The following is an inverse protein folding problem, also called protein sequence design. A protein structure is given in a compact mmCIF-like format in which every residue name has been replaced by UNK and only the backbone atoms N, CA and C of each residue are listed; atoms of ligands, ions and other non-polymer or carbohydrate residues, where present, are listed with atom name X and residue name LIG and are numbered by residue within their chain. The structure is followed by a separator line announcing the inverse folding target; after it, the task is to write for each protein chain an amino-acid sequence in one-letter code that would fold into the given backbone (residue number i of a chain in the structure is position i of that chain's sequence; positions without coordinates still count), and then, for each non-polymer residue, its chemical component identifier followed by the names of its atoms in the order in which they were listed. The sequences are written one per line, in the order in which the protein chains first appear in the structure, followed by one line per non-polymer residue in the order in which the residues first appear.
data_IF_822603566144
#
_entry.id   IF_822603566144
#
_cell.length_a   1.000
_cell.length_b   1.000
_cell.length_c   1.000
_cell.angle_alpha   90.00
_cell.angle_beta   90.00
_cell.angle_gamma   90.00
#
_symmetry.space_group_name_H-M   'P 1'
#
loop_
_entity.id
_entity.type
_entity.pdbx_description
1 polymer ?
#
# COMPACT_ATOMS: atom_id res chain seq x y z
N UNK A 1 8.46 30.69 -10.40
CA UNK A 1 9.98 29.54 -10.15
C UNK A 1 9.47 28.53 -10.09
N UNK A 2 9.75 27.56 -10.52
CA UNK A 2 9.52 26.02 -10.24
C UNK A 2 10.94 25.75 -9.26
N UNK A 3 10.62 24.80 -8.42
CA UNK A 3 11.48 24.51 -7.68
C UNK A 3 11.90 22.58 -7.64
N UNK A 4 12.78 21.81 -8.74
CA UNK A 4 12.95 20.40 -8.09
C UNK A 4 13.30 20.13 -6.66
N UNK A 5 12.41 19.54 -6.19
CA UNK A 5 12.88 18.68 -4.76
C UNK A 5 13.28 17.40 -5.28
N UNK A 6 14.33 16.27 -4.29
CA UNK A 6 15.08 15.70 -4.35
C UNK A 6 13.78 14.84 -3.88
N UNK A 7 13.15 14.92 -2.62
CA UNK A 7 12.23 14.06 -1.63
C UNK A 7 11.11 15.36 -1.38
N UNK A 8 10.14 14.60 -2.05
CA UNK A 8 8.43 15.31 -2.12
C UNK A 8 7.87 14.20 -0.98
N UNK A 9 7.55 14.19 -0.31
CA UNK A 9 6.65 13.94 0.77
C UNK A 9 5.07 15.03 0.40
N UNK A 10 3.71 13.98 0.69
CA UNK A 10 2.23 14.62 0.66
C UNK A 10 1.71 14.25 2.09
N UNK A 11 0.98 14.55 2.71
CA UNK A 11 -0.31 14.29 3.03
C UNK A 11 -1.76 14.02 3.01
N UNK A 12 -2.17 12.64 2.75
CA UNK A 12 -3.30 12.02 2.17
C UNK A 12 -4.08 11.58 2.56
N UNK A 13 -5.18 12.25 2.16
CA UNK A 13 -6.50 11.24 3.41
C UNK A 13 -6.56 9.78 2.48
N UNK A 14 -6.70 8.99 3.35
CA UNK A 14 -6.81 7.11 3.25
C UNK A 14 -8.39 7.10 3.50
N UNK A 15 -9.04 6.43 2.97
CA UNK A 15 -10.41 6.33 3.21
C UNK A 15 -10.60 4.77 3.18
N UNK A 16 -10.84 3.71 4.17
CA UNK A 16 -10.75 2.97 4.55
C UNK A 16 -12.63 2.01 4.75
N UNK A 17 -12.80 1.16 3.95
CA UNK A 17 -14.15 0.55 3.94
C UNK A 17 -14.64 -0.43 4.74
N UNK A 18 -15.42 -0.35 5.89
CA UNK A 18 -15.69 -1.38 6.62
C UNK A 18 -17.46 -1.92 6.59
N UNK A 19 -17.87 -2.90 6.33
CA UNK A 19 -18.95 -3.25 6.78
C UNK A 19 -20.11 -2.74 7.68
N UNK A 20 -20.97 -2.13 7.30
CA UNK A 20 -21.88 -1.49 8.22
C UNK A 20 -22.34 -2.51 9.46
N UNK A 21 -21.98 -2.75 10.61
CA UNK A 21 -22.64 -3.86 11.04
C UNK A 21 -24.53 -3.44 11.79
N UNK A 22 -24.88 -2.19 11.52
CA UNK A 22 -26.16 -1.96 11.77
C UNK A 22 -27.06 -2.07 10.27
N UNK A 23 -26.18 -2.13 9.20
CA UNK A 23 -27.22 -1.78 7.80
C UNK A 23 -26.58 -3.20 7.22
N UNK A 24 -26.86 -4.38 6.95
CA UNK A 24 -26.59 -5.61 6.23
C UNK A 24 -26.28 -5.28 4.82
N UNK A 25 -25.19 -5.35 4.10
CA UNK A 25 -25.24 -4.89 2.45
C UNK A 25 -24.21 -2.90 2.23
N UNK A 26 -24.35 -2.86 3.33
CA UNK A 26 -23.77 -1.42 3.24
C UNK A 26 -22.28 -1.23 3.84
N UNK A 27 -21.22 -0.36 3.10
CA UNK A 27 -20.20 0.19 3.84
C UNK A 27 -20.16 1.67 4.65
N UNK A 28 -19.44 1.16 5.81
CA UNK A 28 -19.26 2.47 6.35
C UNK A 28 -18.00 2.81 5.94
N UNK A 29 -17.45 4.28 5.76
CA UNK A 29 -16.22 4.88 5.28
C UNK A 29 -15.73 5.65 6.54
N UNK A 30 -13.99 5.27 6.82
CA UNK A 30 -13.54 5.88 7.61
C UNK A 30 -12.42 5.96 7.06
N UNK A 31 -12.12 7.62 7.53
CA UNK A 31 -10.86 8.07 7.29
C UNK A 31 -10.01 8.29 8.19
N UNK A 32 -8.11 8.32 7.50
CA UNK A 32 -7.18 8.85 8.39
C UNK A 32 -6.51 9.21 7.32
N UNK A 33 -5.33 10.21 7.75
CA UNK A 33 -4.11 10.60 7.13
C UNK A 33 -2.37 10.16 7.14
N UNK A 34 -2.20 9.31 5.46
CA UNK A 34 -0.96 8.93 5.76
C UNK A 34 0.06 9.95 5.07
N UNK A 35 1.68 10.41 5.51
CA UNK A 35 2.07 10.81 4.75
C UNK A 35 3.01 9.98 3.98
N UNK A 36 2.83 10.36 2.54
CA UNK A 36 3.64 9.53 1.20
C UNK A 36 4.36 9.62 0.80
N UNK A 37 5.75 9.27 0.64
CA UNK A 37 6.69 10.04 -0.24
C UNK A 37 6.67 9.62 -1.87
N UNK A 38 6.61 11.05 -2.51
CA UNK A 38 6.20 11.03 -3.95
C UNK A 38 7.79 10.54 -4.74
N UNK A 39 7.88 8.85 -4.76
CA UNK A 39 9.54 8.36 -5.28
C UNK A 39 9.37 8.73 -6.88
N UNK A 40 10.42 9.10 -7.78
CA UNK A 40 10.29 9.24 -8.91
C UNK A 40 10.64 7.44 -9.57
N UNK A 41 9.85 7.27 -10.79
CA UNK A 41 9.98 6.14 -11.76
C UNK A 41 11.34 5.64 -11.88
N UNK A 42 12.44 6.13 -11.70
CA UNK A 42 14.01 5.45 -11.55
C UNK A 42 13.92 4.83 -10.62
N UNK A 43 13.52 5.50 -9.53
CA UNK A 43 13.49 5.03 -7.57
C UNK A 43 12.57 3.41 -7.76
N UNK A 44 11.95 3.60 -8.39
CA UNK A 44 10.63 2.62 -8.11
C UNK A 44 11.21 1.32 -9.31
N UNK A 45 12.17 1.36 -10.08
CA UNK A 45 12.06 0.75 -11.51
C UNK A 45 12.52 -0.93 -10.95
N UNK A 46 13.24 -0.84 -9.93
CA UNK A 46 13.59 -2.68 -9.45
C UNK A 46 12.59 -3.09 -9.10
N UNK A 47 11.81 -2.48 -8.01
CA UNK A 47 10.47 -2.71 -7.42
C UNK A 47 9.72 -3.01 -8.27
N UNK A 48 9.31 -2.21 -9.38
CA UNK A 48 8.36 -2.84 -10.69
C UNK A 48 8.59 -3.75 -11.13
N UNK A 49 9.84 -3.81 -11.74
CA UNK A 49 10.54 -5.35 -12.36
C UNK A 49 10.08 -6.60 -11.86
N UNK A 50 10.36 -6.36 -10.26
CA UNK A 50 10.33 -7.29 -9.86
C UNK A 50 8.76 -7.77 -9.75
N UNK A 51 7.61 -6.99 -9.37
CA UNK A 51 6.54 -6.94 -8.96
C UNK A 51 6.14 -7.63 -10.39
N UNK A 52 6.14 -7.36 -11.39
CA UNK A 52 6.00 -7.99 -12.66
C UNK A 52 6.47 -9.25 -12.92
N UNK A 53 7.54 -9.38 -12.47
CA UNK A 53 7.85 -11.36 -12.98
C UNK A 53 7.22 -11.86 -11.73
N UNK A 54 7.10 -11.74 -10.51
CA UNK A 54 5.98 -11.99 -9.81
C UNK A 54 4.98 -12.49 -10.52
N UNK A 55 4.19 -11.19 -10.98
CA UNK A 55 2.75 -11.18 -11.51
C UNK A 55 2.85 -12.32 -12.97
N UNK A 56 4.05 -12.39 -13.43
CA UNK A 56 3.91 -13.27 -14.80
C UNK A 56 4.24 -14.59 -14.00
N UNK A 57 4.91 -14.99 -13.19
CA UNK A 57 5.48 -16.06 -13.08
C UNK A 57 3.87 -17.06 -12.03
N UNK A 58 2.80 -15.91 -11.40
CA UNK A 58 1.76 -16.67 -11.09
C UNK A 58 0.45 -16.94 -11.80
N UNK A 59 0.97 -15.67 -13.36
CA UNK A 59 -0.47 -16.16 -14.58
C UNK A 59 -0.07 -17.42 -15.00
N UNK A 60 1.56 -17.53 -15.16
CA UNK A 60 1.62 -19.10 -15.89
C UNK A 60 1.72 -20.28 -14.68
N UNK A 61 1.56 -20.24 -13.42
CA UNK A 61 1.32 -21.09 -12.65
C UNK A 61 -0.73 -21.36 -12.44
N UNK A 62 -1.38 -20.32 -12.67
CA UNK A 62 -2.57 -20.30 -12.89
C UNK A 62 -2.91 -21.06 -13.88
N UNK A 63 -2.43 -20.52 -15.17
CA UNK A 63 -2.36 -21.65 -16.57
C UNK A 63 -2.13 -22.93 -16.55
N UNK A 64 -0.71 -23.30 -16.18
CA UNK A 64 -0.45 -24.69 -15.61
C UNK A 64 -1.47 -25.59 -14.63
N UNK A 65 -2.22 -24.80 -13.68
CA UNK A 65 -2.93 -25.76 -12.99
C UNK A 65 -4.28 -26.30 -13.64
N UNK A 66 -4.81 -25.41 -14.54
CA UNK A 66 -5.26 -26.19 -15.46
C UNK A 66 -5.10 -27.66 -15.57
N UNK A 67 -4.27 -27.54 -16.09
CA UNK A 67 -3.42 -29.06 -16.89
C UNK A 67 -2.63 -30.18 -15.98
N UNK A 68 -2.43 -29.59 -14.28
CA UNK A 68 -0.99 -30.16 -14.35
C UNK A 68 -2.23 -31.51 -13.22
N UNK A 69 -1.06 -32.48 -13.12
CA UNK A 69 -1.66 -34.22 -12.80
C UNK A 69 -1.87 -33.90 -11.13
N UNK A 70 -1.04 -32.85 -10.24
CA UNK A 70 -0.99 -33.25 -9.01
C UNK A 70 -1.59 -31.36 -8.58
N UNK A 71 -2.83 -31.51 -8.26
CA UNK A 71 -3.42 -30.07 -8.31
C UNK A 71 -3.47 -29.76 -6.95
N UNK A 72 -3.00 -30.17 -6.18
CA UNK A 72 -2.84 -29.85 -4.43
C UNK A 72 -1.16 -29.44 -4.33
N UNK A 73 -0.38 -29.61 -5.43
CA UNK A 73 1.00 -29.04 -5.75
C UNK A 73 0.87 -27.76 -6.44
N UNK A 74 -0.06 -28.13 -7.23
CA UNK A 74 -0.01 -26.69 -8.33
C UNK A 74 -0.94 -25.75 -7.42
N UNK A 75 -1.87 -25.75 -6.83
CA UNK A 75 -2.43 -24.61 -6.26
C UNK A 75 -1.65 -24.57 -4.66
N UNK A 76 -0.53 -25.12 -3.87
CA UNK A 76 0.45 -24.51 -3.34
C UNK A 76 1.38 -23.61 -4.13
N UNK A 77 1.86 -24.20 -4.97
CA UNK A 77 2.64 -22.84 -5.85
C UNK A 77 1.85 -21.73 -6.25
N UNK A 78 0.68 -21.75 -6.52
CA UNK A 78 -0.01 -20.51 -6.98
C UNK A 78 -0.23 -19.43 -5.25
N UNK A 79 -0.63 -19.95 -4.73
CA UNK A 79 -0.83 -19.33 -3.19
C UNK A 79 0.72 -19.17 -2.41
N UNK A 80 1.64 -19.70 -3.14
CA UNK A 80 3.26 -19.56 -2.52
C UNK A 80 3.35 -18.27 -3.48
N UNK A 81 2.85 -18.05 -4.54
CA UNK A 81 3.12 -17.26 -5.45
C UNK A 81 2.44 -15.29 -5.24
N UNK A 82 0.88 -16.24 -4.78
CA UNK A 82 0.11 -14.35 -4.56
C UNK A 82 0.80 -14.26 -2.84
N UNK A 83 1.34 -14.95 -2.01
CA UNK A 83 1.97 -14.64 -0.87
C UNK A 83 3.17 -14.16 -0.94
N UNK A 84 3.98 -14.00 -1.83
CA UNK A 84 5.10 -13.33 -2.21
C UNK A 84 4.74 -12.12 -3.06
N UNK A 85 4.12 -12.20 -4.10
CA UNK A 85 3.50 -10.73 -4.29
C UNK A 85 2.63 -9.98 -2.99
N UNK A 86 1.97 -10.34 -2.32
CA UNK A 86 1.14 -9.69 -1.60
C UNK A 86 2.71 -8.78 -0.88
N UNK A 87 3.50 -9.92 -0.41
CA UNK A 87 4.98 -9.55 0.70
C UNK A 87 5.83 -8.61 0.14
N UNK A 88 6.07 -9.05 -1.57
CA UNK A 88 6.61 -7.97 -2.09
C UNK A 88 6.02 -6.28 -1.95
N UNK A 89 4.51 -6.30 -2.20
CA UNK A 89 3.75 -5.14 -2.76
C UNK A 89 3.81 -4.69 -0.77
N UNK A 90 3.54 -5.16 -0.11
CA UNK A 90 3.54 -4.56 1.17
C UNK A 90 5.06 -4.06 2.13
N UNK A 91 6.03 -4.88 1.54
CA UNK A 91 7.35 -4.22 1.58
C UNK A 91 7.68 -2.65 0.63
N UNK A 92 6.48 -2.21 -0.43
CA UNK A 92 6.71 -0.70 -0.20
C UNK A 92 6.16 0.20 0.48
N UNK A 93 5.07 -0.40 1.06
CA UNK A 93 4.43 0.66 1.75
C UNK A 93 5.38 1.24 3.36
N UNK A 94 6.57 0.29 3.58
CA UNK A 94 7.37 0.93 4.33
C UNK A 94 8.18 1.69 4.26
N UNK A 95 8.54 1.94 2.28
CA UNK A 95 9.78 2.55 2.04
C UNK A 95 8.49 3.76 1.26
N UNK A 96 7.12 3.70 1.32
CA UNK A 96 6.71 5.40 0.78
C UNK A 96 5.71 5.78 2.04
N UNK A 97 5.61 4.85 3.26
CA UNK A 97 5.21 5.61 4.38
C UNK A 97 5.60 6.26 4.90
N UNK A 98 5.55 7.42 5.55
CA UNK A 98 6.88 7.87 5.99
C UNK A 98 6.19 8.54 7.53
N UNK A 99 4.69 8.74 7.93
CA UNK A 99 3.70 9.08 9.25
C UNK A 99 2.39 8.93 8.75
N UNK A 100 1.76 9.08 10.08
CA UNK A 100 0.16 9.11 10.30
C UNK A 100 -0.17 9.69 11.12
N UNK A 101 -1.66 9.86 10.63
CA UNK A 101 -2.39 10.62 11.92
C UNK A 101 -3.74 10.37 11.84
N UNK A 102 -4.29 10.36 12.62
CA UNK A 102 -5.94 10.18 13.24
C UNK A 102 -6.27 8.41 13.12
N UNK A 103 -5.38 7.90 13.49
CA UNK A 103 -5.06 6.37 13.34
C UNK A 103 -5.21 6.09 15.06
N UNK A 104 -6.39 5.37 15.81
CA UNK A 104 -6.94 5.09 17.27
C UNK A 104 -6.80 3.89 17.26
N UNK A 105 -6.72 3.34 18.23
CA UNK A 105 -7.46 1.78 19.01
C UNK A 105 -9.05 2.25 19.38
N UNK A 106 -9.31 0.59 19.45
CA UNK A 106 -10.72 0.52 20.15
C UNK A 106 -11.15 1.05 21.67
N UNK A 107 -10.20 1.45 22.11
CA UNK A 107 -9.91 2.77 23.30
C UNK A 107 -9.80 4.35 22.93
N UNK A 108 -10.23 4.38 21.56
CA UNK A 108 -9.57 5.49 21.11
C UNK A 108 -8.07 6.42 21.60
N UNK A 109 -7.60 5.16 22.02
CA UNK A 109 -5.87 6.02 22.33
C UNK A 109 -5.71 6.05 20.81
N UNK A 110 -4.76 7.37 20.42
CA UNK A 110 -3.93 7.36 19.20
C UNK A 110 -3.30 6.32 19.16
N UNK A 111 -2.57 5.91 17.89
CA UNK A 111 -1.67 5.04 17.07
C UNK A 111 -0.37 5.25 16.85
N UNK A 112 0.35 5.83 17.52
CA UNK A 112 1.72 6.82 16.65
C UNK A 112 2.03 5.86 15.68
N UNK A 113 2.77 6.51 14.44
CA UNK A 113 3.32 5.73 13.70
C UNK A 113 4.32 4.93 13.58
N UNK A 114 4.60 3.68 13.78
CA UNK A 114 6.18 3.28 13.34
C UNK A 114 5.99 2.05 12.67
N UNK A 115 7.27 1.41 12.79
CA UNK A 115 7.42 -0.19 11.45
C UNK A 115 6.11 -1.00 12.27
N UNK A 116 6.20 -1.41 13.19
CA UNK A 116 5.41 -2.52 13.95
C UNK A 116 3.93 -1.85 13.76
N UNK A 117 3.38 -0.44 14.10
CA UNK A 117 2.34 -0.36 13.80
C UNK A 117 2.17 -0.27 12.26
N UNK A 118 2.54 -0.04 11.43
CA UNK A 118 2.59 -0.15 10.12
C UNK A 118 2.51 -1.80 9.50
N UNK A 119 3.33 -2.81 10.02
CA UNK A 119 2.74 -4.19 9.84
C UNK A 119 1.49 -4.40 10.55
N UNK A 120 1.23 -4.05 11.88
CA UNK A 120 0.13 -4.31 12.02
C UNK A 120 -1.30 -4.21 11.41
N UNK A 121 -0.91 -2.48 10.92
CA UNK A 121 -2.34 -2.30 10.00
C UNK A 121 -2.38 -2.90 8.47
N UNK A 122 -1.31 -3.05 7.86
CA UNK A 122 -1.18 -4.35 6.72
C UNK A 122 -1.14 -5.35 6.91
N UNK A 123 -1.67 -5.90 7.87
CA UNK A 123 -1.73 -7.25 8.23
C UNK A 123 -3.94 -7.25 8.08
N UNK A 124 -4.22 -6.04 7.97
CA UNK A 124 -5.65 -5.69 7.70
C UNK A 124 -5.94 -5.87 6.30
N UNK A 125 -6.37 -6.52 5.14
CA UNK A 125 -6.56 -6.65 4.09
C UNK A 125 -7.44 -4.94 3.32
N UNK A 126 -8.51 -4.84 4.13
CA UNK A 126 -9.08 -3.25 3.94
C UNK A 126 -8.44 -2.09 4.38
N UNK A 127 -6.79 -1.79 4.88
CA UNK A 127 -6.22 -1.08 5.53
C UNK A 127 -5.57 -1.10 4.24
N UNK A 128 -4.40 -1.82 4.14
CA UNK A 128 -3.77 -2.24 2.90
C UNK A 128 -3.59 -2.13 1.98
N UNK A 129 -5.37 -2.26 1.53
CA UNK A 129 -6.22 -1.61 0.06
C UNK A 129 -6.50 0.04 -0.06
N UNK A 130 -6.96 0.20 0.99
CA UNK A 130 -6.98 1.23 1.26
C UNK A 130 -5.58 2.59 1.13
N UNK A 131 -4.47 2.06 1.79
CA UNK A 131 -3.25 2.51 1.29
C UNK A 131 -2.53 2.95 0.06
N UNK A 132 -3.05 1.62 -0.53
CA UNK A 132 -2.76 1.72 -1.94
C UNK A 132 -3.31 2.32 -2.98
N UNK A 133 -4.44 2.56 -2.77
CA UNK A 133 -5.41 3.42 -3.70
C UNK A 133 -4.79 4.70 -3.27
N UNK A 134 -5.17 5.40 -1.72
CA UNK A 134 -4.65 6.68 -1.55
C UNK A 134 -3.18 6.90 -2.01
N UNK A 135 -2.25 6.08 -2.62
CA UNK A 135 -1.03 6.35 -3.03
C UNK A 135 -1.45 6.57 -4.51
N UNK A 136 -1.47 5.50 -5.13
CA UNK A 136 -2.06 5.79 -6.31
C UNK A 136 -2.73 7.50 -7.08
N UNK A 137 -3.60 7.35 -6.30
CA UNK A 137 -4.23 8.88 -6.22
C UNK A 137 -3.19 9.92 -5.91
N UNK A 138 -2.52 10.00 -5.20
CA UNK A 138 -1.23 10.54 -4.77
C UNK A 138 -0.41 11.04 -5.96
N UNK A 139 -0.11 10.17 -6.72
CA UNK A 139 0.82 10.00 -7.43
C UNK A 139 0.42 10.31 -9.41
N UNK A 140 -1.08 9.75 -9.04
CA UNK A 140 -1.35 9.91 -10.79
C UNK A 140 -2.54 11.42 -11.13
N UNK A 141 -3.15 11.81 -9.63
CA UNK A 141 -4.16 12.64 -9.37
C UNK A 141 -3.74 13.95 -9.35
N UNK A 142 -3.97 15.44 -10.41
CA UNK A 142 -3.63 16.58 -9.98
C UNK A 142 -4.51 17.39 -9.17
N UNK A 143 -4.99 16.58 -8.02
CA UNK A 143 -5.77 17.02 -7.04
C UNK A 143 -4.75 18.33 -6.49
N UNK A 144 -4.94 19.10 -6.91
CA UNK A 144 -4.15 20.79 -6.14
C UNK A 144 -3.73 20.01 -4.49
N UNK A 145 -2.11 19.97 -4.15
CA UNK A 145 -1.25 19.43 -3.07
C UNK A 145 -2.47 20.77 -2.48
N UNK A 146 -3.51 20.49 -0.89
CA UNK A 146 -4.30 21.19 -1.06
C UNK A 146 -3.37 22.16 0.27
N UNK A 147 -2.28 22.37 -0.16
CA UNK A 147 -0.73 22.73 0.82
C UNK A 147 -0.48 21.35 1.63
N UNK A 148 -0.86 20.71 1.18
CA UNK A 148 -0.32 19.05 2.28
C UNK A 148 1.07 18.69 2.05
N UNK A 149 1.75 19.18 0.66
CA UNK A 149 3.23 18.94 0.61
C UNK A 149 3.93 19.39 1.80
N UNK A 150 4.97 18.39 1.66
CA UNK A 150 6.47 18.87 3.11
C UNK A 150 7.45 18.11 2.11
N UNK A 151 8.29 18.68 1.69
CA UNK A 151 9.75 18.91 1.32
C UNK A 151 10.79 18.13 3.28
N UNK A 152 10.93 17.05 2.56
CA UNK A 152 11.60 16.12 3.54
C UNK A 152 13.03 16.50 3.81
N UNK A 153 13.88 16.84 4.36
CA UNK A 153 15.63 16.74 4.38
C UNK A 153 16.11 15.69 3.96
N UNK A 154 17.18 15.38 3.17
CA UNK A 154 17.90 14.21 2.85
C UNK A 154 18.15 13.56 3.93
N UNK A 155 18.05 11.84 3.77
CA UNK A 155 18.07 11.42 4.46
C UNK A 155 19.60 11.96 5.01
N UNK A 156 20.08 11.69 6.24
CA UNK A 156 21.53 11.66 6.71
C UNK A 156 22.21 10.54 6.59
N UNK A 157 23.71 10.94 6.53
CA UNK A 157 24.49 9.82 5.69
C UNK A 157 24.49 8.31 6.83
#
# INVERSE_FOLDING_TARGET
MFKLVSRLAAWWPVTVLQPDPDQPGAFTEFGFEARFLIVGKAEMRGYAEERDQLAKKLLEAIEAMATADDKVAASDHVRDLETALETHDDGMFHRLITDWRGVVDEADQPIPFSAEALDMALDHERIRRALRVAYDAAISEGGARLGNSVTLPAAGP
#
